data_IF_976813679463
#
_entry.id   IF_976813679463
#
_cell.length_a   1.000
_cell.length_b   1.000
_cell.length_c   1.000
_cell.angle_alpha   90.00
_cell.angle_beta   90.00
_cell.angle_gamma   90.00
#
_symmetry.space_group_name_H-M   'P 1'
#
loop_
_entity.id
_entity.type
_entity.pdbx_description
1 polymer ?
#
# COMPACT_ATOMS: atom_id res chain seq x y z
N UNK A 1 -12.72 3.81 5.96
CA UNK A 1 -12.11 2.36 6.15
C UNK A 1 -10.66 2.89 6.36
N UNK A 2 -10.06 1.99 7.16
CA UNK A 2 -8.37 1.75 7.43
C UNK A 2 -7.80 0.40 6.22
N UNK A 3 -6.43 0.93 6.00
CA UNK A 3 -6.48 -0.59 5.21
C UNK A 3 -6.17 -1.67 5.70
N UNK A 4 -6.38 -2.90 5.73
CA UNK A 4 -6.02 -4.06 6.17
C UNK A 4 -5.24 -5.35 5.04
N UNK A 5 -4.20 -4.78 5.26
CA UNK A 5 -3.24 -5.63 4.52
C UNK A 5 -2.72 -6.87 5.39
N UNK A 6 -2.79 -7.98 4.88
CA UNK A 6 -2.63 -9.35 5.78
C UNK A 6 -1.17 -9.22 5.61
N UNK A 7 -0.24 -10.21 6.46
CA UNK A 7 1.08 -9.91 6.51
C UNK A 7 1.65 -10.57 5.53
N UNK A 8 1.26 -11.47 4.16
CA UNK A 8 2.05 -11.76 3.38
C UNK A 8 1.83 -10.47 1.91
N UNK A 9 0.80 -9.51 1.86
CA UNK A 9 0.77 -8.45 1.63
C UNK A 9 1.39 -7.18 1.85
N UNK A 10 1.95 -7.39 3.54
CA UNK A 10 2.78 -6.15 3.96
C UNK A 10 4.04 -6.88 3.10
N UNK A 11 4.68 -7.95 3.28
CA UNK A 11 6.04 -8.45 3.08
C UNK A 11 6.18 -8.21 1.57
N UNK A 12 5.59 -8.15 0.68
CA UNK A 12 5.26 -7.33 -1.25
C UNK A 12 5.44 -6.65 -0.92
N UNK A 13 4.78 -6.13 -0.24
CA UNK A 13 4.70 -4.28 -0.13
C UNK A 13 6.00 -3.42 0.27
N UNK A 14 6.83 -4.46 1.32
CA UNK A 14 7.42 -4.03 1.81
C UNK A 14 9.21 -3.63 0.71
N UNK A 15 9.13 -4.13 -0.05
CA UNK A 15 10.35 -4.00 -1.48
C UNK A 15 9.61 -2.96 -2.28
N UNK A 16 8.45 -2.70 -2.53
CA UNK A 16 7.94 -1.34 -2.98
C UNK A 16 7.19 -0.24 -2.89
N UNK A 17 7.68 -0.12 -1.11
CA UNK A 17 7.12 0.99 -0.55
C UNK A 17 7.83 2.24 -0.96
N UNK A 18 9.04 2.70 -1.16
CA UNK A 18 9.82 3.64 -1.96
C UNK A 18 9.43 3.92 -3.45
N UNK A 19 9.01 3.10 -4.15
CA UNK A 19 8.55 3.31 -5.51
C UNK A 19 7.28 3.72 -5.33
N UNK A 20 6.33 3.23 -4.56
CA UNK A 20 5.01 3.90 -4.53
C UNK A 20 5.15 5.39 -3.92
N UNK A 21 5.83 5.53 -2.67
CA UNK A 21 6.02 7.04 -1.61
C UNK A 21 6.76 7.45 -3.10
N UNK A 22 7.76 7.36 -4.01
CA UNK A 22 7.85 8.44 -5.12
C UNK A 22 6.94 8.52 -6.06
N UNK A 23 6.32 7.56 -6.70
CA UNK A 23 4.80 7.61 -7.48
C UNK A 23 3.84 8.67 -7.25
N UNK A 24 3.47 8.43 -5.57
CA UNK A 24 2.73 9.55 -5.37
C UNK A 24 2.94 11.14 -4.70
N UNK A 25 4.44 10.73 -4.61
CA UNK A 25 4.75 12.55 -4.23
C UNK A 25 4.99 12.50 -2.65
N UNK A 26 4.85 11.39 -1.84
CA UNK A 26 4.75 11.43 -0.47
C UNK A 26 6.05 10.40 0.25
N UNK A 27 5.78 10.55 1.79
CA UNK A 27 7.17 10.05 2.36
C UNK A 27 7.06 8.73 2.70
N UNK A 28 8.16 7.80 2.32
CA UNK A 28 8.12 6.22 2.72
C UNK A 28 7.22 6.26 4.17
N UNK A 29 7.44 6.93 4.91
CA UNK A 29 6.82 6.60 6.20
C UNK A 29 5.26 6.64 5.81
N UNK A 30 4.71 7.83 5.35
CA UNK A 30 2.92 7.66 5.12
C UNK A 30 3.22 6.42 4.49
N UNK A 31 3.45 5.89 3.28
CA UNK A 31 3.24 4.66 2.76
C UNK A 31 2.87 2.98 3.80
N UNK A 32 3.90 2.97 4.83
CA UNK A 32 4.72 2.49 5.64
C UNK A 32 2.95 2.14 6.80
N UNK A 33 2.77 3.64 7.36
CA UNK A 33 1.55 3.98 7.83
C UNK A 33 0.24 3.58 7.53
N UNK A 34 0.29 3.59 5.98
CA UNK A 34 -1.29 3.66 5.49
C UNK A 34 -1.13 1.93 5.24
N UNK A 35 -0.01 1.08 4.84
CA UNK A 35 0.34 -0.32 4.94
C UNK A 35 0.01 -1.31 6.36
N UNK A 36 0.28 -0.61 7.34
CA UNK A 36 0.36 -0.94 8.66
C UNK A 36 -0.72 -0.83 9.14
N UNK A 37 -1.81 -0.23 8.45
CA UNK A 37 -3.53 -0.03 8.98
C UNK A 37 -3.54 1.40 10.13
N UNK A 38 -2.75 2.08 9.79
CA UNK A 38 -2.71 3.20 11.06
C UNK A 38 -3.46 4.83 10.42
N UNK A 39 -3.64 4.55 9.42
CA UNK A 39 -3.87 5.50 8.68
C UNK A 39 -5.62 5.28 8.24
N UNK A 40 -6.70 6.44 8.82
CA UNK A 40 -7.59 6.39 8.05
C UNK A 40 -7.65 6.75 6.64
N UNK A 41 -7.81 6.04 5.61
CA UNK A 41 -7.93 6.36 3.81
C UNK A 41 -9.60 7.16 3.45
N UNK A 42 -9.43 8.43 4.16
CA UNK A 42 -9.85 9.54 4.16
C UNK A 42 -9.65 10.58 3.33
N UNK A 43 -8.43 10.48 2.50
CA UNK A 43 -8.04 12.24 1.88
C UNK A 43 -7.75 11.59 0.61
N UNK A 44 -7.98 12.15 -0.38
CA UNK A 44 -7.75 11.55 -2.22
C UNK A 44 -6.14 11.26 -2.11
N UNK A 45 -5.38 11.69 -1.79
CA UNK A 45 -4.02 11.18 -1.87
C UNK A 45 -3.81 9.60 -0.82
N UNK A 46 -4.70 9.40 0.28
CA UNK A 46 -4.36 7.81 0.58
C UNK A 46 -5.18 7.08 -0.22
N UNK A 47 -6.11 7.52 -0.69
CA UNK A 47 -7.31 6.80 -1.66
C UNK A 47 -6.22 6.16 -2.79
N UNK A 48 -5.55 6.84 -3.62
CA UNK A 48 -4.77 6.89 -4.56
C UNK A 48 -3.58 6.09 -4.19
N UNK A 49 -2.98 5.84 -2.88
CA UNK A 49 -2.15 5.54 -2.24
C UNK A 49 -2.42 4.03 -2.16
N UNK A 50 -3.40 3.61 -1.32
CA UNK A 50 -3.91 2.45 -0.99
C UNK A 50 -4.37 1.83 -2.53
N UNK A 51 -5.12 2.41 -3.76
CA UNK A 51 -5.12 1.83 -4.63
C UNK A 51 -4.08 1.17 -5.72
N UNK A 52 -2.72 1.96 -5.78
CA UNK A 52 -1.55 1.84 -5.80
C UNK A 52 -1.02 0.73 -5.51
N UNK A 53 -1.26 0.37 -3.93
CA UNK A 53 -0.75 -0.93 -2.82
C UNK A 53 -1.35 -2.00 -3.22
N UNK A 54 -2.79 -1.99 -3.75
CA UNK A 54 -3.71 -2.88 -3.85
C UNK A 54 -3.57 -3.76 -5.31
N UNK A 55 -2.85 -2.28 -6.42
CA UNK A 55 -2.45 -3.45 -7.21
C UNK A 55 -1.43 -3.63 -7.89
N UNK A 56 -0.53 -3.51 -7.03
CA UNK A 56 0.84 -3.98 -6.57
C UNK A 56 1.06 -5.13 -6.03
N UNK A 57 0.14 -5.55 -5.19
CA UNK A 57 -0.32 -6.74 -4.29
C UNK A 57 -0.59 -7.50 -5.66
N UNK A 58 -2.04 -7.35 -6.21
CA UNK A 58 -2.91 -8.32 -7.32
C UNK A 58 -1.60 -8.35 -8.05
N UNK A 59 -0.37 -7.56 -8.62
CA UNK A 59 0.07 -8.10 -9.71
C UNK A 59 1.50 -9.14 -8.88
N UNK A 60 1.95 -9.09 -7.81
CA UNK A 60 2.49 -10.37 -7.26
C UNK A 60 2.00 -11.08 -6.42
N UNK A 61 1.11 -11.24 -5.93
CA UNK A 61 0.25 -12.23 -5.90
C UNK A 61 -0.34 -13.20 -6.86
N UNK A 62 -0.46 -13.82 -7.82
CA UNK A 62 -1.00 -14.53 -8.94
C UNK A 62 -2.34 -14.90 -7.73
N UNK A 63 -3.26 -14.58 -8.23
CA UNK A 63 -4.36 -15.46 -7.78
C UNK A 63 -4.38 -17.00 -7.94
N UNK A 64 -3.66 -17.99 -7.40
CA UNK A 64 -3.91 -19.55 -6.98
C UNK A 64 -5.44 -20.15 -7.46
N UNK A 65 -5.80 -20.21 -8.62
CA UNK A 65 -6.74 -21.10 -9.11
C UNK A 65 -7.31 -21.87 -8.17
#
# INVERSE_FOLDING_TARGET
MKAAFSEIEKEILKGHLSAIARKHGCSHTTVQEIVAGNYKINTPLRKKIHSGLLKTVEFFLPISE
#
